data_IF_626178972651
#
_entry.id   IF_626178972651
#
_cell.length_a   1.000
_cell.length_b   1.000
_cell.length_c   1.000
_cell.angle_alpha   90.00
_cell.angle_beta   90.00
_cell.angle_gamma   90.00
#
_symmetry.space_group_name_H-M   'P 1'
#
loop_
_entity.id
_entity.type
_entity.pdbx_description
1 polymer ?
#
# COMPACT_ATOMS: atom_id res chain seq x y z
N UNK A 1 -15.38 50.49 54.86
CA UNK A 1 -15.72 50.33 52.76
C UNK A 1 -14.95 50.83 52.48
N UNK A 2 -14.08 50.02 51.98
CA UNK A 2 -12.66 50.40 51.23
C UNK A 2 -11.87 48.74 50.89
N UNK A 3 -12.39 49.10 49.55
CA UNK A 3 -11.56 47.63 48.46
C UNK A 3 -10.60 48.04 48.15
N UNK A 4 -9.67 47.35 47.53
CA UNK A 4 -8.33 47.54 47.19
C UNK A 4 -8.72 46.69 46.06
N UNK A 5 -8.60 47.30 44.56
CA UNK A 5 -7.83 47.01 43.57
C UNK A 5 -7.24 45.78 42.93
N UNK A 6 -7.57 44.85 42.36
CA UNK A 6 -6.26 44.09 42.54
C UNK A 6 -6.35 43.57 41.05
N UNK A 7 -5.74 44.17 39.92
CA UNK A 7 -5.49 43.06 38.91
C UNK A 7 -3.68 42.46 38.71
N UNK A 8 -3.95 40.93 38.51
CA UNK A 8 -3.32 40.70 37.35
C UNK A 8 -3.57 40.25 36.22
N UNK A 9 -2.95 41.32 35.18
CA UNK A 9 -1.82 40.36 33.89
C UNK A 9 -2.02 39.00 34.14
N UNK A 10 -2.18 38.43 32.42
CA UNK A 10 -1.32 39.08 31.12
C UNK A 10 -0.96 37.61 31.06
N UNK A 11 -1.98 37.07 29.98
CA UNK A 11 -1.72 36.03 29.20
C UNK A 11 -0.28 34.93 29.18
N UNK A 12 -0.80 33.64 29.20
CA UNK A 12 0.13 32.30 28.90
C UNK A 12 0.79 32.20 27.38
N UNK A 13 1.94 32.49 27.28
CA UNK A 13 3.05 32.82 26.16
C UNK A 13 2.40 31.46 25.27
N UNK A 14 1.79 31.96 24.07
CA UNK A 14 1.51 31.48 22.90
C UNK A 14 2.09 31.51 21.77
N UNK A 15 3.63 30.68 22.18
CA UNK A 15 4.27 30.59 21.10
C UNK A 15 3.81 29.26 19.82
N UNK A 16 4.10 30.31 18.47
CA UNK A 16 2.94 29.15 17.27
C UNK A 16 3.97 27.32 17.65
N UNK A 17 2.82 26.84 17.76
CA UNK A 17 3.25 25.64 18.38
C UNK A 17 3.90 25.16 16.58
N UNK A 18 5.14 24.65 17.01
CA UNK A 18 5.89 24.11 15.30
C UNK A 18 4.84 23.09 15.18
N UNK A 19 4.67 23.35 13.89
CA UNK A 19 4.37 21.89 12.81
C UNK A 19 5.34 21.05 13.08
N UNK A 20 4.36 19.92 13.76
CA UNK A 20 5.72 18.70 13.40
C UNK A 20 6.06 18.37 12.38
N UNK A 21 6.85 18.56 11.79
CA UNK A 21 8.01 18.06 10.14
C UNK A 21 7.30 16.74 10.12
N UNK A 22 6.67 16.75 8.66
CA UNK A 22 6.20 15.26 8.44
C UNK A 22 7.27 14.42 8.34
N UNK A 23 6.83 13.02 8.75
CA UNK A 23 7.85 12.44 9.42
C UNK A 23 7.88 11.61 7.69
N UNK A 24 9.30 11.51 7.67
CA UNK A 24 9.41 10.64 6.17
C UNK A 24 8.36 9.10 6.36
N UNK A 25 7.92 8.79 5.42
CA UNK A 25 7.18 7.56 5.73
C UNK A 25 7.01 6.75 4.46
N UNK A 26 7.66 5.50 4.50
CA UNK A 26 8.05 4.76 3.41
C UNK A 26 6.67 4.00 3.44
N UNK A 27 6.08 3.81 1.80
CA UNK A 27 4.82 3.21 1.99
C UNK A 27 4.50 1.89 0.74
N UNK A 28 4.71 1.01 1.42
CA UNK A 28 4.73 -0.49 0.52
C UNK A 28 3.17 -0.96 0.64
N UNK A 29 3.28 -1.01 -1.24
CA UNK A 29 1.94 -1.59 -1.50
C UNK A 29 2.23 -2.79 -1.39
N UNK A 30 0.51 -4.13 -1.81
CA UNK A 30 0.77 -5.26 -1.96
C UNK A 30 -0.23 -5.38 -2.58
N UNK A 31 -0.09 -6.15 -3.52
CA UNK A 31 -1.16 -7.21 -4.67
C UNK A 31 -0.78 -8.75 -4.76
N UNK A 32 -1.73 -9.47 -4.87
CA UNK A 32 -1.30 -10.88 -5.09
C UNK A 32 -2.76 -11.93 -5.27
N UNK A 33 -2.79 -12.76 -5.33
CA UNK A 33 -3.08 -14.04 -5.73
C UNK A 33 -4.38 -13.64 -4.26
N UNK A 34 -5.39 -14.62 -4.54
CA UNK A 34 -6.95 -15.04 -4.01
C UNK A 34 -6.56 -16.31 -3.36
N UNK A 35 -7.72 -16.73 -2.24
CA UNK A 35 -7.09 -18.23 -1.48
C UNK A 35 -7.05 -19.12 -2.20
N UNK A 36 -8.03 -19.15 -3.68
CA UNK A 36 -8.03 -20.23 -4.94
C UNK A 36 -6.97 -20.47 -5.10
N UNK A 37 -5.66 -19.84 -5.13
CA UNK A 37 -3.93 -20.10 -5.61
C UNK A 37 -3.30 -20.22 -4.41
N UNK A 38 -3.83 -20.10 -3.56
CA UNK A 38 -2.86 -20.38 -2.25
C UNK A 38 -2.86 -21.56 -1.18
N UNK A 39 -3.19 -22.82 -1.56
CA UNK A 39 -3.30 -24.42 -1.25
C UNK A 39 -2.50 -24.36 -0.14
N UNK A 40 -3.24 -25.37 0.84
CA UNK A 40 -2.01 -26.05 1.95
C UNK A 40 -1.68 -25.12 2.50
N UNK A 41 -0.58 -25.28 2.97
CA UNK A 41 0.44 -24.60 4.13
C UNK A 41 1.13 -23.18 3.08
N UNK A 42 1.23 -22.71 1.90
CA UNK A 42 1.49 -21.88 1.24
C UNK A 42 0.67 -20.93 2.32
N UNK A 43 -0.35 -20.47 2.63
CA UNK A 43 -0.63 -18.92 3.16
C UNK A 43 0.53 -18.87 4.08
N UNK A 44 0.82 -19.40 5.09
CA UNK A 44 1.56 -19.49 6.42
C UNK A 44 3.25 -19.67 5.69
N UNK A 45 3.53 -20.11 4.84
CA UNK A 45 5.21 -19.71 4.52
C UNK A 45 4.98 -18.57 3.62
N UNK A 46 4.19 -18.08 2.97
CA UNK A 46 4.11 -16.24 2.17
C UNK A 46 3.95 -15.39 3.75
N UNK A 47 3.12 -15.81 4.33
CA UNK A 47 3.08 -15.01 5.86
C UNK A 47 4.41 -14.32 6.46
N UNK A 48 4.68 -15.52 6.71
CA UNK A 48 6.28 -15.95 7.30
C UNK A 48 7.33 -15.11 5.88
N UNK A 49 7.18 -15.25 5.02
CA UNK A 49 8.43 -14.78 3.80
C UNK A 49 7.81 -13.26 3.46
N UNK A 50 6.31 -12.56 3.83
CA UNK A 50 5.81 -11.34 4.06
C UNK A 50 6.24 -10.50 4.67
N UNK A 51 6.65 -11.19 6.37
CA UNK A 51 7.11 -10.44 7.19
C UNK A 51 8.30 -10.87 7.22
N UNK A 52 9.54 -11.39 7.05
CA UNK A 52 10.42 -11.31 6.17
C UNK A 52 10.79 -9.97 5.88
N UNK A 53 10.21 -9.75 4.27
CA UNK A 53 10.38 -8.84 3.63
C UNK A 53 10.28 -7.97 4.37
N UNK A 54 9.25 -7.20 5.02
CA UNK A 54 8.88 -5.87 5.67
C UNK A 54 9.71 -5.63 6.50
N UNK A 55 10.33 -6.63 7.34
CA UNK A 55 11.60 -6.08 8.19
C UNK A 55 13.10 -6.38 7.48
N UNK A 56 13.02 -6.54 6.42
CA UNK A 56 14.53 -6.20 5.38
C UNK A 56 14.04 -4.87 4.69
N UNK A 57 12.93 -4.57 4.28
CA UNK A 57 12.86 -2.97 4.02
C UNK A 57 13.22 -2.15 4.93
N UNK A 58 12.26 -2.26 6.14
CA UNK A 58 12.76 -1.21 7.17
C UNK A 58 13.69 -1.58 7.77
N UNK A 59 14.85 -2.31 7.80
CA UNK A 59 16.12 -2.60 8.70
C UNK A 59 17.10 -1.26 7.49
N UNK A 60 16.70 -1.55 6.34
CA UNK A 60 17.44 -0.81 4.90
C UNK A 60 17.08 0.49 5.08
N UNK A 61 16.02 0.77 5.03
CA UNK A 61 15.73 1.89 5.53
C UNK A 61 15.92 2.81 6.42
N UNK A 62 15.83 2.34 7.74
CA UNK A 62 16.74 2.63 8.55
C UNK A 62 18.08 2.74 9.09
N UNK A 63 18.87 1.61 8.14
CA UNK A 63 20.59 1.96 7.74
C UNK A 63 20.41 3.27 6.87
N UNK A 64 19.62 3.65 5.95
CA UNK A 64 19.90 4.60 4.90
C UNK A 64 19.37 5.98 5.15
N UNK A 65 18.49 6.15 6.19
CA UNK A 65 17.92 7.48 6.86
C UNK A 65 18.41 7.64 8.49
N UNK A 66 19.76 8.40 8.56
CA UNK A 66 20.29 8.42 9.61
C UNK A 66 19.72 9.78 10.49
N UNK A 67 19.13 10.16 10.27
CA UNK A 67 18.57 11.54 10.95
C UNK A 67 17.16 11.23 11.16
N UNK A 68 16.22 9.85 11.57
CA UNK A 68 15.35 10.17 11.96
C UNK A 68 14.56 9.13 11.73
N UNK A 69 13.93 8.36 12.90
CA UNK A 69 12.82 6.74 12.60
C UNK A 69 11.98 7.31 11.33
N UNK A 70 12.28 7.08 10.12
CA UNK A 70 11.42 6.72 9.39
C UNK A 70 10.26 5.93 9.48
N UNK A 71 9.17 6.32 9.26
CA UNK A 71 7.73 5.83 9.37
C UNK A 71 7.87 4.49 8.55
N UNK A 72 6.53 3.51 8.54
CA UNK A 72 6.54 2.20 7.19
C UNK A 72 4.80 2.50 7.18
N UNK A 73 4.41 1.74 6.21
CA UNK A 73 3.02 1.78 5.78
C UNK A 73 2.52 1.09 4.69
N UNK A 74 1.95 0.19 5.46
CA UNK A 74 1.56 -0.75 4.45
C UNK A 74 -0.13 -0.03 3.63
N UNK A 75 0.06 -0.01 2.19
CA UNK A 75 -1.24 0.21 1.70
C UNK A 75 -1.15 -0.99 1.00
N UNK A 76 -3.19 -1.50 1.26
CA UNK A 76 -3.74 -2.75 0.55
C UNK A 76 -4.75 -2.44 0.32
N UNK A 77 -5.50 -3.18 -0.34
CA UNK A 77 -6.94 -3.35 -0.84
C UNK A 77 -8.06 -4.67 0.25
N UNK A 78 -6.52 -4.75 0.73
CA UNK A 78 -7.46 -5.79 1.91
C UNK A 78 -7.97 -6.68 1.50
N UNK A 79 -7.82 -7.35 0.35
CA UNK A 79 -8.71 -8.78 -0.59
C UNK A 79 -8.07 -9.78 0.65
N UNK A 80 -9.12 -10.86 0.20
CA UNK A 80 -8.71 -12.31 0.99
C UNK A 80 -7.69 -12.93 0.48
N UNK A 81 -6.70 -13.50 0.79
CA UNK A 81 -5.30 -13.95 -0.08
C UNK A 81 -3.88 -12.72 0.27
N UNK A 82 -3.38 -12.93 -0.98
CA UNK A 82 -2.01 -12.05 -0.31
C UNK A 82 -2.45 -10.67 0.35
N UNK A 83 -3.58 -9.89 0.16
CA UNK A 83 -3.56 -8.66 0.89
C UNK A 83 -3.81 -8.95 2.56
N UNK A 84 -4.46 -9.79 2.29
CA UNK A 84 -5.01 -10.47 4.01
C UNK A 84 -3.70 -10.82 5.08
N UNK A 85 -2.99 -11.84 4.09
CA UNK A 85 -1.66 -12.34 4.46
C UNK A 85 -0.97 -11.10 5.03
N UNK A 86 -1.01 -10.14 4.36
CA UNK A 86 0.31 -9.08 4.29
C UNK A 86 0.03 -8.30 5.43
N UNK A 87 -1.39 -7.89 5.34
CA UNK A 87 -1.93 -7.11 6.89
C UNK A 87 -1.62 -7.61 8.32
N UNK A 88 -1.20 -9.26 8.43
CA UNK A 88 -1.48 -10.18 9.61
C UNK A 88 0.09 -10.03 9.69
N UNK A 89 0.80 -10.09 8.79
CA UNK A 89 2.90 -10.18 8.34
C UNK A 89 3.50 -8.98 8.78
N UNK A 90 2.81 -7.53 8.36
CA UNK A 90 3.05 -6.16 8.74
C UNK A 90 3.43 -6.02 10.17
N UNK A 91 4.00 -5.28 10.72
CA UNK A 91 5.25 -5.10 11.98
C UNK A 91 4.09 -4.41 12.22
N UNK A 92 3.71 -4.76 13.97
CA UNK A 92 2.86 -4.29 14.78
C UNK A 92 2.89 -2.06 14.64
N UNK A 93 4.25 -1.97 14.38
CA UNK A 93 4.39 -0.07 14.87
C UNK A 93 3.99 0.33 13.00
N UNK A 94 3.66 -0.47 11.85
CA UNK A 94 3.39 -0.17 10.93
C UNK A 94 2.22 0.55 10.71
N UNK A 95 1.68 1.46 9.87
CA UNK A 95 0.47 1.98 10.00
C UNK A 95 -0.24 1.45 8.54
N UNK A 96 -1.28 1.25 8.65
CA UNK A 96 -2.54 0.13 7.49
C UNK A 96 -3.08 1.18 6.97
N UNK A 97 -2.84 1.57 5.81
CA UNK A 97 -3.93 2.13 4.88
C UNK A 97 -4.87 1.46 4.08
N UNK A 98 -6.33 1.22 4.29
CA UNK A 98 -7.16 0.31 3.09
C UNK A 98 -7.39 1.37 1.99
N UNK A 99 -7.05 0.86 0.60
CA UNK A 99 -7.59 1.25 -0.74
C UNK A 99 -8.54 0.44 -1.09
N UNK A 100 -9.82 0.81 -0.45
CA UNK A 100 -11.17 -0.14 -1.40
C UNK A 100 -11.08 0.01 -2.82
N UNK A 101 -11.40 -0.65 -3.83
CA UNK A 101 -11.73 -0.62 -4.89
C UNK A 101 -12.87 0.46 -5.71
N UNK A 102 -14.25 0.24 -4.34
CA UNK A 102 -15.41 0.91 -4.72
C UNK A 102 -15.59 1.01 -3.49
N UNK A 103 -17.03 1.48 -2.53
CA UNK A 103 -17.32 1.51 -1.75
C UNK A 103 -17.62 0.74 -0.96
N UNK A 104 -17.37 0.48 0.41
CA UNK A 104 -17.09 -0.28 1.55
C UNK A 104 -18.81 -1.52 1.27
N UNK A 105 -19.79 -0.81 1.17
CA UNK A 105 -20.87 -1.69 0.85
C UNK A 105 -21.02 -2.55 -0.25
N UNK A 106 -20.24 -1.71 -1.29
CA UNK A 106 -20.38 -2.52 -2.56
C UNK A 106 -19.32 -3.75 -2.46
N UNK A 107 -18.28 -3.51 -1.81
CA UNK A 107 -16.85 -4.11 -1.79
C UNK A 107 -17.20 -5.63 -0.68
N UNK A 108 -18.21 -5.50 0.41
CA UNK A 108 -18.27 -6.54 1.51
C UNK A 108 -19.25 -7.74 0.39
N UNK A 109 -19.35 -7.48 -0.59
CA UNK A 109 -20.45 -8.36 -1.48
C UNK A 109 -19.38 -9.44 -2.15
N UNK A 110 -18.28 -9.17 -1.99
CA UNK A 110 -16.73 -9.70 -3.09
C UNK A 110 -16.86 -10.96 -1.76
N UNK A 111 -17.11 -10.78 -0.77
CA UNK A 111 -16.52 -11.52 0.58
C UNK A 111 -17.50 -12.50 1.13
N UNK A 112 -19.01 -12.45 0.63
CA UNK A 112 -19.88 -13.25 0.62
C UNK A 112 -20.14 -14.11 -0.21
N UNK A 113 -20.52 -15.49 0.57
CA UNK A 113 -21.18 -16.94 -0.27
C UNK A 113 -22.43 -16.45 -0.73
N UNK A 114 -22.73 -17.10 -2.08
CA UNK A 114 -24.25 -16.58 -2.71
C UNK A 114 -25.28 -16.92 -1.86
N UNK A 115 -25.56 -16.13 -1.67
CA UNK A 115 -27.06 -15.96 -0.34
C UNK A 115 -27.03 -15.68 0.90
N UNK A 116 -25.40 -15.51 1.31
CA UNK A 116 -25.09 -15.28 2.89
C UNK A 116 -24.84 -13.62 3.33
N UNK A 117 -25.25 -13.78 4.31
CA UNK A 117 -25.09 -12.07 4.80
C UNK A 117 -23.68 -11.89 5.46
N UNK A 118 -23.29 -13.20 6.23
CA UNK A 118 -22.15 -13.01 6.87
C UNK A 118 -21.10 -13.90 6.49
N UNK A 119 -19.58 -13.47 6.74
CA UNK A 119 -19.08 -14.89 6.38
C UNK A 119 -17.51 -14.88 7.06
N UNK A 120 -16.67 -14.99 7.49
CA UNK A 120 -15.58 -15.53 7.85
C UNK A 120 -14.57 -14.58 7.37
N UNK A 121 -14.26 -14.31 6.04
CA UNK A 121 -13.78 -13.65 5.05
C UNK A 121 -14.49 -12.13 5.02
N UNK A 122 -15.58 -11.75 5.40
CA UNK A 122 -16.30 -10.21 5.37
C UNK A 122 -15.59 -10.10 6.87
N UNK A 123 -16.26 -11.03 7.75
CA UNK A 123 -15.67 -10.76 9.46
C UNK A 123 -14.21 -9.88 9.78
N UNK A 124 -13.21 -10.95 8.81
CA UNK A 124 -11.71 -10.41 8.48
C UNK A 124 -11.30 -9.29 7.75
N UNK A 125 -11.90 -8.76 6.87
CA UNK A 125 -12.33 -7.99 5.99
C UNK A 125 -12.55 -6.38 7.04
N UNK A 126 -13.87 -6.58 7.52
CA UNK A 126 -14.05 -5.72 9.42
C UNK A 126 -12.81 -5.41 10.40
N UNK A 127 -12.56 -6.74 10.44
CA UNK A 127 -11.39 -6.44 11.72
C UNK A 127 -10.10 -6.03 10.93
N UNK A 128 -9.73 -6.14 9.93
CA UNK A 128 -8.58 -5.40 9.08
C UNK A 128 -8.82 -3.71 9.00
N UNK A 129 -10.17 -3.33 9.03
CA UNK A 129 -10.50 -2.09 8.56
C UNK A 129 -10.57 -1.51 9.45
N UNK A 130 -10.97 -2.25 11.00
CA UNK A 130 -11.12 -1.43 12.55
C UNK A 130 -9.43 -1.06 12.24
N UNK A 131 -8.48 -1.60 12.07
CA UNK A 131 -7.58 -1.52 12.56
C UNK A 131 -6.59 -0.57 11.76
N UNK A 132 -7.14 -0.18 10.37
CA UNK A 132 -6.72 0.74 9.40
C UNK A 132 -6.63 1.71 9.33
N UNK A 133 -5.30 2.72 10.27
CA UNK A 133 -5.07 4.45 10.20
C UNK A 133 -5.88 4.87 8.92
N UNK A 134 -6.15 4.39 7.98
CA UNK A 134 -7.26 5.63 6.83
C UNK A 134 -7.75 4.58 6.08
N UNK A 135 -8.93 4.95 5.81
CA UNK A 135 -9.52 3.87 4.59
C UNK A 135 -10.13 5.15 3.59
N UNK A 136 -9.34 4.23 2.04
CA UNK A 136 -9.99 5.25 1.43
C UNK A 136 -11.16 4.17 0.20
N UNK A 137 -12.08 4.87 0.14
CA UNK A 137 -12.63 4.02 -0.21
C UNK A 137 -13.19 4.57 -2.21
N UNK A 138 -12.36 3.77 -3.30
CA UNK A 138 -12.84 5.19 -4.65
C UNK A 138 -14.39 4.82 -5.31
N UNK A 139 -14.53 6.11 -5.92
CA UNK A 139 -15.82 6.16 -6.12
C UNK A 139 -16.47 5.41 -7.66
N UNK A 140 -17.46 4.77 -7.42
CA UNK A 140 -18.08 3.89 -8.66
C UNK A 140 -17.95 4.66 -10.18
N UNK A 141 -16.95 3.59 -10.67
CA UNK A 141 -16.88 3.87 -12.27
C UNK A 141 -18.92 3.81 -12.78
N UNK A 142 -18.96 4.94 -13.46
CA UNK A 142 -20.44 4.47 -13.81
C UNK A 142 -21.50 4.51 -13.43
N UNK A 143 -22.73 4.06 -13.45
CA UNK A 143 -24.29 4.42 -13.10
C UNK A 143 -24.37 3.58 -12.67
N UNK A 144 -23.88 2.59 -12.07
CA UNK A 144 -24.43 1.25 -12.00
C UNK A 144 -23.94 1.20 -10.09
N UNK A 145 -24.73 1.02 -9.49
CA UNK A 145 -24.62 1.18 -8.14
C UNK A 145 -24.18 -0.04 -7.24
N UNK A 146 -24.05 -1.39 -8.17
CA UNK A 146 -23.47 -2.53 -8.20
C UNK A 146 -22.92 -3.28 -9.57
N UNK A 147 -21.81 -2.62 -9.76
CA UNK A 147 -20.91 -3.36 -10.86
C UNK A 147 -20.96 -4.91 -10.79
N UNK A 148 -21.30 -5.64 -12.21
CA UNK A 148 -20.45 -6.89 -12.47
C UNK A 148 -19.56 -6.93 -14.04
N UNK A 149 -19.07 -8.10 -13.84
CA UNK A 149 -18.31 -8.51 -14.89
C UNK A 149 -17.39 -7.22 -15.73
N UNK A 150 -17.56 -6.82 -16.27
CA UNK A 150 -16.64 -5.85 -16.91
C UNK A 150 -16.49 -4.27 -16.23
N UNK A 151 -18.18 -4.14 -16.02
CA UNK A 151 -17.98 -2.74 -14.86
C UNK A 151 -16.94 -3.16 -13.58
N UNK A 152 -17.60 -4.34 -13.02
CA UNK A 152 -16.35 -4.56 -11.82
C UNK A 152 -15.06 -4.63 -11.86
N UNK A 153 -14.95 -5.50 -13.06
CA UNK A 153 -13.30 -5.12 -13.42
C UNK A 153 -12.81 -3.73 -13.40
N UNK A 154 -12.74 -3.01 -14.33
CA UNK A 154 -13.01 -2.10 -14.26
C UNK A 154 -12.19 -1.25 -12.46
N UNK A 155 -13.21 -0.91 -11.89
CA UNK A 155 -12.89 -1.03 -10.50
C UNK A 155 -11.37 -1.27 -10.01
N UNK A 156 -11.32 -2.63 -10.02
CA UNK A 156 -10.20 -3.47 -9.54
C UNK A 156 -9.20 -2.92 -10.73
N UNK A 157 -9.16 -2.39 -11.69
CA UNK A 157 -8.15 -1.36 -12.74
C UNK A 157 -7.89 -0.25 -12.13
N UNK A 158 -8.88 0.57 -11.88
CA UNK A 158 -8.73 1.78 -10.94
C UNK A 158 -8.14 1.44 -9.85
N UNK A 159 -8.54 0.91 -8.91
CA UNK A 159 -7.88 0.45 -7.66
C UNK A 159 -6.06 0.12 -7.98
N UNK A 160 -6.06 -0.67 -8.91
CA UNK A 160 -4.22 -0.73 -9.13
C UNK A 160 -3.38 0.23 -9.63
N UNK A 161 -4.28 1.33 -10.45
CA UNK A 161 -3.36 2.30 -10.59
C UNK A 161 -2.96 3.46 -9.41
N UNK A 162 -4.31 3.84 -8.90
CA UNK A 162 -4.69 3.85 -7.55
C UNK A 162 -3.24 4.03 -6.46
N UNK A 163 -3.38 2.56 -6.47
CA UNK A 163 -2.34 1.90 -5.52
C UNK A 163 -0.70 2.10 -6.26
N UNK A 164 -0.59 2.25 -6.68
CA UNK A 164 0.63 2.42 -7.55
C UNK A 164 0.93 3.87 -7.59
N UNK A 165 -0.04 4.93 -7.56
CA UNK A 165 0.00 6.03 -7.43
C UNK A 165 0.26 6.73 -6.14
N UNK A 166 0.24 6.07 -4.99
CA UNK A 166 0.47 5.87 -3.55
C UNK A 166 1.27 5.73 -2.69
N UNK A 167 1.95 4.53 -3.49
CA UNK A 167 3.19 3.39 -2.83
C UNK A 167 4.64 3.95 -3.73
N UNK A 168 5.42 3.29 -2.76
CA UNK A 168 6.80 3.88 -3.00
C UNK A 168 7.49 2.73 -3.72
N UNK A 169 7.63 1.51 -3.00
CA UNK A 169 7.74 0.09 -3.86
C UNK A 169 6.69 -0.58 -3.63
N UNK A 170 6.57 -1.97 -4.47
CA UNK A 170 5.55 -3.23 -4.45
C UNK A 170 5.93 -3.94 -3.57
N UNK A 171 5.16 -5.15 -3.44
CA UNK A 171 5.49 -6.84 -3.29
C UNK A 171 4.22 -7.07 -4.17
N UNK A 172 4.57 -8.19 -4.36
CA UNK A 172 3.57 -9.05 -5.45
C UNK A 172 3.95 -10.51 -4.97
N UNK A 173 2.51 -11.30 -4.89
CA UNK A 173 2.76 -12.74 -4.42
C UNK A 173 1.78 -12.94 -5.50
N UNK A 174 2.72 -13.59 -6.44
CA UNK A 174 1.74 -14.10 -7.97
C UNK A 174 2.88 -15.36 -8.66
N UNK A 175 2.42 -16.10 -9.47
CA UNK A 175 2.51 -17.52 -10.01
C UNK A 175 3.22 -16.99 -11.48
N UNK A 176 3.81 -15.75 -11.64
CA UNK A 176 4.48 -15.18 -13.15
C UNK A 176 3.21 -15.11 -14.47
N UNK A 177 1.62 -16.35 -13.89
CA UNK A 177 1.27 -15.95 -15.08
C UNK A 177 0.52 -14.82 -15.59
N UNK A 178 0.52 -14.36 -16.92
CA UNK A 178 -0.39 -13.31 -17.94
C UNK A 178 -1.29 -13.16 -17.23
N UNK A 179 -1.79 -11.77 -17.34
CA UNK A 179 -2.97 -11.49 -16.74
C UNK A 179 -4.23 -11.92 -17.02
N UNK A 180 -4.82 -12.48 -16.28
CA UNK A 180 -6.35 -13.29 -16.63
C UNK A 180 -7.34 -12.89 -16.48
N UNK A 181 -6.97 -11.55 -17.31
CA UNK A 181 -7.95 -10.24 -17.37
C UNK A 181 -7.34 -8.59 -16.98
N UNK A 182 -8.41 -7.97 -17.66
CA UNK A 182 -8.06 -6.56 -17.02
C UNK A 182 -8.31 -6.19 -15.72
N UNK A 183 -6.86 -5.26 -15.05
CA UNK A 183 -6.45 -5.37 -13.76
C UNK A 183 -6.30 -6.08 -12.84
N UNK A 184 -5.73 -7.11 -13.75
CA UNK A 184 -4.92 -8.09 -12.53
C UNK A 184 -3.50 -7.85 -12.29
N UNK A 185 -3.36 -8.89 -11.26
CA UNK A 185 -1.66 -8.48 -10.80
C UNK A 185 -0.89 -8.11 -11.59
N UNK A 186 -0.41 -8.65 -12.62
CA UNK A 186 0.61 -8.35 -13.49
C UNK A 186 0.57 -7.13 -14.32
N UNK A 187 -0.98 -6.54 -14.46
CA UNK A 187 -1.39 -4.68 -14.61
C UNK A 187 -0.63 -4.08 -13.76
N UNK A 188 -0.81 -4.43 -12.60
CA UNK A 188 -0.18 -3.45 -11.24
C UNK A 188 1.15 -3.57 -11.39
N UNK A 189 2.15 -4.92 -11.75
CA UNK A 189 3.38 -4.94 -11.53
C UNK A 189 3.66 -3.93 -12.95
N UNK A 190 3.28 -4.40 -14.23
CA UNK A 190 4.01 -3.67 -15.71
C UNK A 190 3.72 -1.97 -15.23
N UNK A 191 2.54 -1.54 -14.71
CA UNK A 191 2.41 -0.17 -14.13
C UNK A 191 3.52 0.47 -13.04
N UNK A 192 3.51 -0.44 -12.23
CA UNK A 192 4.86 -0.31 -11.11
C UNK A 192 5.98 0.04 -11.85
N UNK A 193 6.35 -0.90 -12.69
CA UNK A 193 7.97 -0.84 -13.19
C UNK A 193 8.07 0.39 -14.46
N UNK A 194 6.97 0.26 -15.02
CA UNK A 194 6.96 1.35 -16.11
C UNK A 194 7.19 3.04 -15.34
N UNK A 195 6.76 3.28 -13.81
CA UNK A 195 6.91 4.11 -13.38
C UNK A 195 8.17 3.86 -12.52
N UNK A 196 9.32 2.90 -12.84
CA UNK A 196 10.50 2.78 -12.00
C UNK A 196 10.19 2.49 -10.76
N UNK A 197 9.28 2.18 -10.55
CA UNK A 197 9.21 1.55 -9.07
C UNK A 197 9.87 -0.07 -8.35
N UNK A 198 10.23 -0.63 -7.60
CA UNK A 198 11.31 -1.28 -7.21
C UNK A 198 9.90 -2.04 -7.05
N UNK A 199 10.06 -3.46 -7.51
CA UNK A 199 8.70 -4.37 -7.37
C UNK A 199 9.26 -6.03 -6.91
N UNK A 200 9.07 -6.21 -5.89
CA UNK A 200 9.55 -7.65 -4.60
C UNK A 200 8.63 -8.50 -4.90
N UNK A 201 9.22 -9.64 -5.53
CA UNK A 201 8.31 -10.69 -6.17
C UNK A 201 8.12 -11.99 -5.02
N UNK A 202 7.35 -12.67 -4.70
CA UNK A 202 7.04 -13.64 -3.95
C UNK A 202 6.60 -15.07 -4.73
N UNK A 203 7.28 -15.92 -5.14
CA UNK A 203 6.56 -16.81 -6.18
C UNK A 203 5.94 -18.05 -5.62
N UNK A 204 4.39 -18.18 -4.86
CA UNK A 204 3.45 -19.57 -4.43
C UNK A 204 4.73 -20.56 -4.94
N UNK A 205 5.08 -21.17 -6.17
CA UNK A 205 5.06 -22.36 -5.99
C UNK A 205 7.12 -22.36 -5.56
N UNK A 206 7.74 -21.06 -5.32
CA UNK A 206 8.46 -21.12 -4.45
C UNK A 206 8.71 -19.99 -3.15
N UNK A 207 8.00 -20.11 -2.01
CA UNK A 207 7.20 -19.40 -1.25
C UNK A 207 8.41 -18.80 0.15
N UNK A 208 9.01 -19.85 0.03
CA UNK A 208 10.30 -19.19 0.81
C UNK A 208 11.43 -18.16 0.56
N UNK A 209 11.05 -17.73 -0.75
CA UNK A 209 12.10 -16.94 -1.48
C UNK A 209 11.38 -15.50 -1.86
N UNK A 210 12.01 -14.50 -1.29
CA UNK A 210 11.71 -13.28 -2.00
C UNK A 210 12.94 -12.74 -2.93
N UNK A 211 12.78 -11.98 -4.29
CA UNK A 211 13.57 -12.23 -5.89
C UNK A 211 13.00 -10.33 -5.98
N UNK A 212 13.57 -9.55 -6.18
CA UNK A 212 13.31 -8.41 -6.87
C UNK A 212 13.48 -8.46 -8.54
N UNK A 213 12.03 -7.75 -9.40
CA UNK A 213 11.65 -7.56 -10.37
C UNK A 213 12.81 -6.71 -10.90
N UNK A 214 13.45 -7.12 -12.14
CA UNK A 214 14.19 -6.02 -12.74
C UNK A 214 13.47 -4.96 -14.11
N UNK A 215 12.31 -6.08 -14.52
CA UNK A 215 11.69 -6.28 -15.90
C UNK A 215 11.03 -7.15 -15.87
N UNK A 216 9.50 -7.10 -16.57
CA UNK A 216 9.11 -8.15 -17.44
C UNK A 216 9.50 -8.33 -19.07
N UNK A 217 9.74 -9.83 -18.87
CA UNK A 217 9.78 -9.57 -20.47
C UNK A 217 8.22 -10.08 -21.46
N UNK A 218 8.51 -9.07 -22.22
CA UNK A 218 7.16 -9.48 -23.55
C UNK A 218 7.34 -10.47 -24.05
N UNK A 219 6.40 -11.21 -24.39
CA UNK A 219 6.20 -12.73 -24.88
C UNK A 219 5.37 -13.20 -24.45
N UNK A 220 4.96 -14.45 -24.47
CA UNK A 220 4.08 -15.62 -24.50
C UNK A 220 4.20 -16.18 -22.75
N UNK A 221 3.06 -15.25 -21.80
CA UNK A 221 4.04 -15.44 -20.03
C UNK A 221 4.85 -14.37 -20.04
N UNK A 222 4.44 -13.53 -19.21
CA UNK A 222 5.57 -12.32 -18.32
C UNK A 222 6.12 -13.15 -17.63
N UNK A 223 7.44 -13.69 -18.05
CA UNK A 223 8.29 -14.09 -17.19
C UNK A 223 9.25 -12.86 -16.66
N UNK A 224 9.03 -12.52 -15.57
CA UNK A 224 9.97 -11.67 -14.59
C UNK A 224 11.38 -11.83 -14.62
N UNK A 225 12.28 -11.03 -15.05
CA UNK A 225 13.52 -11.19 -15.02
C UNK A 225 13.94 -11.00 -13.28
N UNK A 226 14.37 -11.41 -12.64
CA UNK A 226 14.66 -11.04 -11.28
C UNK A 226 15.89 -12.13 -10.78
N UNK A 227 16.44 -10.82 -9.59
CA UNK A 227 17.58 -11.35 -8.72
C UNK A 227 16.76 -11.63 -7.40
N UNK A 228 17.98 -12.58 -6.76
CA UNK A 228 16.94 -12.70 -4.71
C UNK A 228 17.46 -11.28 -4.51
N UNK A 229 16.45 -11.46 -3.76
CA UNK A 229 16.12 -10.01 -2.81
C UNK A 229 17.10 -10.18 -1.28
N UNK A 230 18.50 -9.90 -1.46
CA UNK A 230 19.17 -10.00 -0.08
C UNK A 230 19.84 -8.58 -0.12
N UNK A 231 20.16 -8.15 0.96
CA UNK A 231 20.27 -7.37 1.55
C UNK A 231 20.88 -6.04 1.30
N UNK A 232 21.70 -5.78 -0.07
CA UNK A 232 21.82 -5.24 -1.02
C UNK A 232 21.08 -4.70 -2.10
N UNK A 233 20.27 -5.77 -2.29
CA UNK A 233 18.75 -5.46 -3.28
C UNK A 233 17.98 -4.68 -2.76
N UNK A 234 17.72 -5.09 -1.05
CA UNK A 234 16.52 -4.22 -0.35
C UNK A 234 17.26 -2.31 -0.36
N UNK A 235 18.55 -2.10 -0.17
CA UNK A 235 18.95 -0.98 -0.05
C UNK A 235 18.71 -0.66 -1.28
N UNK A 236 18.94 -0.70 -2.53
CA UNK A 236 18.88 -0.12 -3.94
C UNK A 236 16.90 -0.23 -4.08
N UNK A 237 16.37 -0.88 -3.59
CA UNK A 237 15.02 -0.51 -3.94
C UNK A 237 14.32 0.42 -2.80
N UNK A 238 14.79 0.61 -1.39
CA UNK A 238 14.92 2.13 -0.38
C UNK A 238 15.16 2.82 -1.12
N UNK A 239 16.75 3.03 -1.56
CA UNK A 239 17.64 4.04 -2.33
C UNK A 239 16.44 4.55 -3.60
N UNK A 240 16.23 3.76 -4.53
CA UNK A 240 14.62 3.86 -5.38
C UNK A 240 13.79 4.57 -5.08
N UNK A 241 13.01 4.02 -3.90
CA UNK A 241 12.04 4.50 -3.30
C UNK A 241 12.35 5.72 -2.42
N UNK A 242 13.18 6.03 -1.84
CA UNK A 242 13.43 7.64 -1.36
C UNK A 242 13.63 8.60 -2.69
N UNK A 243 14.47 8.67 -3.54
CA UNK A 243 14.85 9.30 -4.39
C UNK A 243 13.10 9.53 -5.38
N UNK A 244 12.42 8.80 -5.41
CA UNK A 244 10.94 8.69 -5.82
C UNK A 244 10.04 9.89 -5.79
N UNK A 245 10.22 10.20 -3.72
CA UNK A 245 10.41 10.95 -2.55
C UNK A 245 10.42 12.40 -2.88
N UNK A 246 11.73 12.39 -3.01
CA UNK A 246 12.26 14.04 -3.43
C UNK A 246 11.85 14.65 -4.75
N UNK A 247 11.86 13.41 -5.59
CA UNK A 247 10.97 13.62 -6.95
C UNK A 247 9.73 14.06 -6.61
N UNK A 248 8.78 14.22 -5.83
CA UNK A 248 7.41 14.57 -5.70
C UNK A 248 7.14 15.98 -5.07
N UNK A 249 8.22 16.30 -4.24
CA UNK A 249 8.18 17.63 -3.00
C UNK A 249 8.58 18.86 -3.52
N UNK A 250 8.65 19.16 -4.85
CA UNK A 250 8.48 20.58 -5.18
C UNK A 250 8.10 21.05 -6.71
N UNK A 251 6.87 20.75 -6.59
CA UNK A 251 5.79 21.68 -7.89
C UNK A 251 4.55 21.84 -7.30
N UNK A 252 4.41 22.33 -5.78
CA UNK A 252 2.68 22.52 -5.79
C UNK A 252 2.87 23.29 -5.14
N UNK A 253 3.91 24.70 -5.19
CA UNK A 253 3.96 25.83 -4.13
C UNK A 253 4.17 27.02 -5.51
N UNK A 254 3.83 27.29 -6.01
CA UNK A 254 4.50 28.34 -7.48
C UNK A 254 3.48 28.96 -8.11
N UNK A 255 2.64 29.21 -7.96
CA UNK A 255 1.72 30.28 -8.82
C UNK A 255 0.72 31.46 -8.41
N UNK A 256 0.99 31.83 -7.62
CA UNK A 256 0.08 33.18 -7.39
C UNK A 256 1.38 34.65 -8.27
N UNK A 257 0.38 35.09 -9.03
CA UNK A 257 0.78 36.21 -10.30
C UNK A 257 0.51 37.53 -9.14
N UNK A 258 1.12 38.18 -8.71
CA UNK A 258 0.87 39.38 -8.36
C UNK A 258 0.86 40.07 -9.04
N UNK A 259 -0.16 40.36 -9.72
CA UNK A 259 -0.92 42.24 -9.88
C UNK A 259 -0.01 43.09 -9.05
N UNK A 260 0.69 43.98 -9.17
CA UNK A 260 0.71 45.48 -9.02
C UNK A 260 -0.17 46.00 -9.93
N UNK A 261 -0.89 47.03 -9.17
CA UNK A 261 -0.65 49.04 -9.84
C UNK A 261 -1.36 49.06 -8.89
#
# INVERSE_FOLDING_TARGET
MAEPDSHPEGAPDGGPGRLARPRPTLRVGITGHRPNKLPGDLPERIRQTLAGTMRAIEASLLRLQASSRPGCRLVTALAEGADSLAAEAAPAHWEREALLPMPRAVYAADFLPEGETTSPALDALDRHLACAASVTELPLIGRDPAPTGAARDRQYEALGRALVRRIDCLIAVWDGAAAAGIGGTASVLAEALDHGMGVVWIDPAAPDGARLIARLEQGEGARPVSAPADDGAFDALVCTALARQGARTRCDSGASPATGD
#
